data_IF_189513858198
#
_entry.id   IF_189513858198
#
_cell.length_a   1.000
_cell.length_b   1.000
_cell.length_c   1.000
_cell.angle_alpha   90.00
_cell.angle_beta   90.00
_cell.angle_gamma   90.00
#
_symmetry.space_group_name_H-M   'P 1'
#
loop_
_entity.id
_entity.type
_entity.pdbx_description
1 polymer ?
#
# COMPACT_ATOMS: atom_id res chain seq x y z
N UNK A 1 17.02 -24.11 7.74
CA UNK A 1 16.03 -23.49 7.78
C UNK A 1 14.26 -23.67 8.55
N UNK A 2 13.87 -23.73 9.55
CA UNK A 2 12.50 -24.07 9.72
C UNK A 2 11.64 -23.55 9.25
N UNK A 3 10.41 -23.43 8.65
CA UNK A 3 9.61 -23.05 7.96
C UNK A 3 8.68 -23.19 9.15
N UNK A 4 7.65 -22.51 9.69
CA UNK A 4 6.61 -22.92 10.94
C UNK A 4 5.29 -21.96 10.23
N UNK A 5 4.09 -22.36 10.72
CA UNK A 5 3.27 -21.79 10.26
C UNK A 5 1.88 -22.10 11.63
N UNK A 6 2.07 -20.93 12.44
CA UNK A 6 1.33 -21.15 13.24
C UNK A 6 -0.28 -21.03 13.06
N UNK A 7 -1.22 -21.78 14.00
CA UNK A 7 -2.46 -22.16 14.08
C UNK A 7 -3.01 -21.31 14.75
N UNK A 8 -2.47 -20.27 15.82
CA UNK A 8 -3.15 -19.37 16.81
C UNK A 8 -2.33 -18.79 17.03
N UNK A 9 -2.80 -17.14 17.56
CA UNK A 9 -1.42 -16.04 18.19
C UNK A 9 -0.66 -16.53 19.07
N UNK A 10 -1.38 -17.81 20.32
CA UNK A 10 -0.55 -17.62 21.29
C UNK A 10 0.84 -18.74 21.12
N UNK A 11 0.54 -19.83 20.07
CA UNK A 11 1.38 -20.41 19.45
C UNK A 11 2.92 -19.59 18.64
N UNK A 12 2.25 -18.65 17.53
CA UNK A 12 3.30 -17.57 17.30
C UNK A 12 4.17 -17.18 18.22
N UNK A 13 3.20 -16.18 19.35
CA UNK A 13 3.97 -15.88 20.61
C UNK A 13 4.76 -16.38 21.44
N UNK A 14 4.43 -18.06 21.08
CA UNK A 14 5.81 -18.77 22.10
C UNK A 14 6.72 -19.22 20.65
N UNK A 15 6.47 -19.14 19.81
CA UNK A 15 7.61 -19.39 18.94
C UNK A 15 8.56 -18.37 18.53
N UNK A 16 8.06 -16.71 18.58
CA UNK A 16 9.05 -15.59 18.33
C UNK A 16 9.94 -15.52 20.18
N UNK A 17 8.90 -15.97 21.60
CA UNK A 17 9.75 -16.03 22.57
C UNK A 17 10.94 -17.02 22.50
N UNK A 18 10.44 -18.60 22.18
CA UNK A 18 11.31 -19.13 21.99
C UNK A 18 12.94 -18.90 21.04
N UNK A 19 12.45 -18.45 19.79
CA UNK A 19 13.75 -17.99 19.07
C UNK A 19 14.26 -16.62 19.53
N UNK A 20 13.71 -15.62 19.78
CA UNK A 20 14.19 -14.53 20.71
C UNK A 20 15.28 -14.70 21.74
N UNK A 21 14.79 -16.03 22.52
CA UNK A 21 15.56 -16.21 23.73
C UNK A 21 16.74 -17.01 23.39
N UNK A 22 16.87 -17.58 22.05
CA UNK A 22 18.21 -18.29 22.03
C UNK A 22 18.35 -17.07 20.73
N UNK A 23 18.44 -16.27 20.85
CA UNK A 23 18.92 -15.26 20.09
C UNK A 23 19.05 -15.64 18.02
N UNK A 24 17.98 -16.57 18.16
CA UNK A 24 17.73 -16.43 16.69
C UNK A 24 17.02 -15.82 15.32
N UNK A 25 17.78 -15.46 14.53
CA UNK A 25 16.92 -14.37 13.55
C UNK A 25 16.00 -14.92 13.26
N UNK A 26 14.39 -14.47 12.52
CA UNK A 26 13.40 -13.96 12.47
C UNK A 26 13.07 -13.29 11.03
N UNK A 27 12.39 -14.22 10.56
CA UNK A 27 11.56 -13.49 9.20
C UNK A 27 10.41 -14.24 9.24
N UNK A 28 9.66 -13.20 9.13
CA UNK A 28 7.93 -12.93 9.04
C UNK A 28 7.33 -12.81 8.25
N UNK A 29 6.27 -13.46 7.60
CA UNK A 29 5.34 -12.74 6.55
C UNK A 29 4.11 -13.69 6.02
N UNK A 30 3.26 -13.11 5.46
CA UNK A 30 1.91 -13.56 5.16
C UNK A 30 2.10 -15.04 4.50
N UNK A 31 1.41 -14.34 2.94
CA UNK A 31 1.53 -15.28 1.67
C UNK A 31 2.78 -14.61 1.32
N UNK A 32 4.17 -13.87 1.20
CA UNK A 32 4.59 -13.44 0.56
C UNK A 32 4.63 -13.04 -0.36
N UNK A 33 3.43 -12.48 -0.93
CA UNK A 33 3.08 -11.89 -2.46
C UNK A 33 3.94 -10.35 -2.65
N UNK A 34 4.73 -9.97 -1.74
CA UNK A 34 5.56 -8.89 -1.55
C UNK A 34 7.30 -9.07 -1.24
N UNK A 35 7.34 -9.76 -1.74
CA UNK A 35 8.63 -10.76 -1.22
C UNK A 35 9.74 -9.92 -1.81
N UNK A 36 9.85 -8.96 -2.69
CA UNK A 36 10.42 -8.15 -3.99
C UNK A 36 10.21 -7.01 -3.06
N UNK A 37 9.52 -6.63 -2.51
CA UNK A 37 9.24 -5.09 -1.89
C UNK A 37 9.70 -4.89 -0.25
N UNK A 38 9.90 -3.27 -0.36
CA UNK A 38 10.54 -2.89 0.61
C UNK A 38 12.15 -3.44 0.45
N UNK A 39 12.93 -3.81 1.80
CA UNK A 39 14.36 -3.98 1.71
C UNK A 39 14.68 -5.19 1.46
N UNK A 40 15.98 -6.27 1.43
CA UNK A 40 16.53 -7.31 1.24
C UNK A 40 15.74 -8.28 1.82
N UNK A 41 14.88 -9.75 1.68
CA UNK A 41 14.87 -11.08 2.41
C UNK A 41 16.08 -11.32 3.03
N UNK A 42 16.53 -11.12 3.78
CA UNK A 42 18.03 -11.70 4.35
C UNK A 42 18.17 -13.11 4.91
N UNK A 43 18.52 -14.04 4.76
CA UNK A 43 18.40 -15.63 5.65
C UNK A 43 18.24 -15.20 7.09
N UNK A 44 17.65 -16.23 7.96
CA UNK A 44 17.28 -16.83 8.76
C UNK A 44 17.14 -17.75 9.37
N UNK A 45 16.90 -17.82 10.75
CA UNK A 45 17.19 -19.24 11.48
C UNK A 45 15.77 -19.70 11.96
N UNK A 46 15.19 -18.97 11.84
CA UNK A 46 13.24 -19.58 11.89
C UNK A 46 12.87 -18.48 11.03
N UNK A 47 11.87 -19.11 10.51
CA UNK A 47 11.16 -18.45 9.19
C UNK A 47 9.41 -18.62 9.65
N UNK A 48 8.73 -17.43 9.90
CA UNK A 48 7.42 -17.89 10.10
C UNK A 48 6.09 -16.98 9.24
N UNK A 49 5.56 -18.31 8.90
CA UNK A 49 3.87 -17.52 7.99
C UNK A 49 2.66 -17.26 9.11
N UNK A 50 2.53 -16.18 8.76
CA UNK A 50 0.93 -15.89 9.81
C UNK A 50 0.06 -16.62 8.67
N UNK A 51 -0.24 -16.91 7.48
CA UNK A 51 -0.87 -17.24 6.67
C UNK A 51 -2.02 -18.52 7.32
N UNK A 52 -1.19 -19.33 8.68
CA UNK A 52 -2.34 -20.11 9.66
C UNK A 52 -3.48 -19.00 10.20
N UNK A 53 -3.28 -18.09 10.43
CA UNK A 53 -4.04 -17.17 11.44
C UNK A 53 -5.16 -16.82 10.05
N UNK A 54 -6.10 -17.38 10.35
CA UNK A 54 -7.56 -17.15 8.95
C UNK A 54 -8.83 -17.03 9.54
N UNK A 55 -8.86 -16.52 10.58
CA UNK A 55 -10.06 -17.04 10.77
C UNK A 55 -11.31 -15.44 11.40
N UNK A 56 -12.16 -15.22 11.03
CA UNK A 56 -13.34 -14.34 11.41
C UNK A 56 -13.45 -14.16 12.65
N UNK A 57 -12.94 -13.25 13.68
CA UNK A 57 -12.78 -13.01 14.95
C UNK A 57 -14.67 -12.66 15.39
N UNK A 58 -14.86 -11.53 14.77
CA UNK A 58 -16.09 -10.95 15.12
C UNK A 58 -16.43 -10.24 13.70
N UNK A 59 -17.85 -10.22 13.28
CA UNK A 59 -18.31 -9.10 12.24
C UNK A 59 -19.58 -8.80 13.12
N UNK A 60 -20.04 -7.59 12.76
CA UNK A 60 -21.12 -6.75 13.38
C UNK A 60 -21.42 -6.14 11.75
N UNK A 61 -21.96 -6.65 11.13
CA UNK A 61 -22.68 -5.85 9.55
C UNK A 61 -23.28 -4.70 9.99
N UNK A 62 -24.20 -4.33 10.97
CA UNK A 62 -24.67 -2.96 11.38
C UNK A 62 -24.18 -2.17 11.70
N UNK A 63 -22.51 -2.14 12.68
CA UNK A 63 -21.71 -1.21 13.04
C UNK A 63 -20.59 -1.36 12.03
N UNK A 64 -20.84 -2.05 11.15
CA UNK A 64 -19.69 -1.41 10.00
C UNK A 64 -18.27 -2.28 10.32
N UNK A 65 -18.09 -3.00 11.37
CA UNK A 65 -16.66 -3.21 11.85
C UNK A 65 -16.70 -4.61 11.30
N UNK A 66 -15.53 -5.09 11.47
CA UNK A 66 -14.61 -6.43 11.51
C UNK A 66 -13.21 -6.75 12.10
N UNK A 67 -13.38 -8.08 12.80
CA UNK A 67 -12.22 -8.75 13.60
C UNK A 67 -11.51 -9.63 12.66
N UNK A 68 -10.56 -9.84 12.42
CA UNK A 68 -10.09 -10.87 11.41
C UNK A 68 -8.44 -10.86 11.41
N UNK A 69 -8.39 -12.10 11.79
CA UNK A 69 -6.71 -13.04 11.59
C UNK A 69 -5.83 -12.36 10.90
N UNK A 70 -4.80 -11.70 11.06
CA UNK A 70 -3.89 -11.33 9.91
C UNK A 70 -3.43 -12.32 8.73
N UNK A 71 -3.61 -13.38 8.61
CA UNK A 71 -2.87 -14.73 7.98
C UNK A 71 -4.42 -14.35 6.56
N UNK A 72 -5.33 -13.99 7.21
CA UNK A 72 -6.25 -14.21 6.59
C UNK A 72 -6.43 -13.45 5.26
N UNK A 73 -6.47 -14.13 3.51
CA UNK A 73 -6.43 -14.08 2.50
C UNK A 73 -7.67 -12.71 1.94
N UNK A 74 -6.80 -11.64 1.57
CA UNK A 74 -7.55 -10.08 1.26
C UNK A 74 -8.51 -10.55 0.23
N UNK A 75 -8.34 -11.10 -0.83
CA UNK A 75 -10.00 -11.22 -1.51
C UNK A 75 -10.84 -12.22 -1.21
N UNK A 76 -10.52 -12.97 -0.46
CA UNK A 76 -11.75 -14.01 0.57
C UNK A 76 -12.40 -13.29 1.67
N UNK A 77 -11.66 -12.41 2.37
CA UNK A 77 -12.49 -11.44 3.28
C UNK A 77 -13.47 -10.20 2.18
N UNK A 78 -12.91 -9.65 1.34
CA UNK A 78 -13.51 -8.86 0.57
C UNK A 78 -14.90 -9.52 -0.26
N UNK A 79 -15.11 -10.91 -0.44
CA UNK A 79 -15.93 -11.70 -1.18
C UNK A 79 -16.57 -12.04 -0.06
N UNK A 80 -16.41 -12.50 1.32
CA UNK A 80 -17.27 -12.55 2.61
C UNK A 80 -18.25 -10.94 2.89
N UNK A 81 -17.43 -10.09 3.07
CA UNK A 81 -17.54 -8.66 3.07
C UNK A 81 -19.12 -8.22 2.14
N UNK A 82 -18.72 -9.02 0.85
CA UNK A 82 -19.55 -8.51 -0.24
C UNK A 82 -20.92 -9.12 -0.39
N UNK A 83 -20.92 -10.01 0.46
CA UNK A 83 -22.56 -10.81 0.47
C UNK A 83 -23.44 -9.98 1.38
N UNK A 84 -22.80 -9.07 2.37
CA UNK A 84 -23.62 -8.00 3.08
C UNK A 84 -23.68 -7.01 2.70
N UNK A 85 -23.36 -6.63 1.50
CA UNK A 85 -23.05 -5.69 0.26
C UNK A 85 -21.71 -4.58 1.04
N UNK A 86 -20.79 -4.99 1.69
CA UNK A 86 -19.88 -4.55 2.75
C UNK A 86 -18.37 -4.42 1.81
N UNK A 87 -17.33 -3.49 2.61
CA UNK A 87 -16.08 -3.55 2.21
C UNK A 87 -15.27 -3.41 3.12
N UNK A 88 -14.00 -3.85 3.03
CA UNK A 88 -12.43 -3.15 3.32
C UNK A 88 -12.62 -2.23 2.03
N UNK A 89 -12.10 -0.75 2.63
CA UNK A 89 -12.30 0.67 1.17
C UNK A 89 -10.66 0.24 0.90
N UNK A 90 -9.81 -0.67 0.60
CA UNK A 90 -8.69 -0.94 0.29
C UNK A 90 -8.40 -1.71 -0.67
N UNK A 91 -7.78 -1.03 -1.62
CA UNK A 91 -7.35 -1.62 -3.20
C UNK A 91 -5.66 -1.77 -2.98
N UNK A 92 -5.36 -2.99 -2.71
CA UNK A 92 -3.42 -3.07 -2.31
C UNK A 92 -3.56 -3.66 -4.08
N UNK A 93 -2.04 -3.44 -4.00
CA UNK A 93 -1.68 -4.42 -5.29
C UNK A 93 -1.45 -6.26 -5.14
N UNK A 94 -1.53 -6.82 -5.56
CA UNK A 94 -1.28 -8.35 -5.59
C UNK A 94 -2.55 -9.01 -4.13
N UNK A 95 -3.64 -8.33 -5.08
CA UNK A 95 -4.58 -8.51 -3.66
C UNK A 95 -5.19 -10.22 -3.81
N UNK A 96 -5.53 -10.59 -5.23
CA UNK A 96 -5.52 -12.19 -4.98
C UNK A 96 -4.91 -12.65 -4.17
N UNK A 97 -3.33 -12.51 -3.67
CA UNK A 97 -2.52 -13.58 -3.48
C UNK A 97 -1.76 -12.64 -1.47
N UNK A 98 -2.41 -11.63 -1.35
CA UNK A 98 -2.02 -10.72 -0.72
C UNK A 98 -2.37 -11.28 0.89
N UNK A 99 -1.91 -11.20 2.13
CA UNK A 99 -2.88 -11.52 3.25
C UNK A 99 -3.27 -10.34 3.95
N UNK A 100 -4.12 -9.82 5.07
CA UNK A 100 -4.84 -8.84 5.81
C UNK A 100 -3.33 -8.11 6.53
N UNK A 101 -2.80 -8.62 7.21
CA UNK A 101 -1.36 -8.36 7.97
C UNK A 101 -0.27 -7.89 6.96
N UNK A 102 -0.17 -8.66 6.06
CA UNK A 102 0.77 -8.12 5.06
C UNK A 102 0.58 -6.74 3.94
N UNK A 103 -0.87 -6.66 3.87
CA UNK A 103 -1.29 -5.65 3.33
C UNK A 103 -1.14 -4.31 4.67
N UNK A 104 -1.91 -4.39 5.95
CA UNK A 104 -1.66 -3.64 7.19
C UNK A 104 0.29 -3.26 7.37
N UNK A 105 0.81 -4.44 7.23
CA UNK A 105 2.01 -3.96 7.60
C UNK A 105 3.02 -3.21 6.49
N UNK A 106 3.11 -3.54 5.34
CA UNK A 106 3.29 -2.72 4.10
C UNK A 106 2.76 -1.20 3.92
N UNK A 107 1.11 -1.08 4.51
CA UNK A 107 0.10 0.14 4.24
C UNK A 107 0.25 0.31 2.97
N UNK A 108 -0.07 -0.77 2.19
CA UNK A 108 -0.10 -0.89 0.96
C UNK A 108 -1.71 -0.31 0.30
N UNK A 109 -1.53 0.36 -0.42
CA UNK A 109 -3.10 1.06 -0.71
C UNK A 109 -3.27 1.16 -2.43
N UNK A 110 -3.91 1.16 -2.86
CA UNK A 110 -4.65 1.61 -4.13
C UNK A 110 -4.78 2.79 -5.01
N UNK A 111 -5.51 3.30 -6.34
CA UNK A 111 -6.73 4.49 -6.35
C UNK A 111 -7.34 4.86 -5.70
N UNK A 112 -7.86 4.14 -4.62
CA UNK A 112 -8.95 4.40 -4.13
C UNK A 112 -8.70 4.91 -2.92
N UNK A 113 -7.78 5.43 -2.01
CA UNK A 113 -6.94 5.63 -1.50
C UNK A 113 -7.26 7.37 -1.03
N UNK A 114 -7.80 7.74 -2.67
CA UNK A 114 -8.22 9.62 -2.03
C UNK A 114 -9.71 9.72 -1.68
N UNK A 115 -10.67 8.51 -1.75
CA UNK A 115 -11.68 8.79 -1.23
C UNK A 115 -11.65 7.90 -0.07
N UNK A 116 -10.96 7.11 0.24
CA UNK A 116 -11.51 5.88 1.52
C UNK A 116 -10.35 6.22 2.73
N UNK A 117 -9.31 6.42 2.10
CA UNK A 117 -7.89 6.93 3.39
C UNK A 117 -6.88 5.18 2.77
N UNK A 118 -6.11 5.29 3.68
CA UNK A 118 -4.86 4.16 3.68
C UNK A 118 -5.72 2.98 5.08
N UNK A 119 -4.92 2.10 5.13
CA UNK A 119 -4.86 1.12 6.51
C UNK A 119 -4.83 2.04 7.45
N UNK A 120 -4.50 2.70 7.80
CA UNK A 120 -4.13 3.76 8.72
C UNK A 120 -5.37 4.72 9.01
N UNK A 121 -6.42 5.05 8.32
CA UNK A 121 -7.26 5.12 8.01
C UNK A 121 -8.55 4.70 9.06
N UNK A 122 -8.14 3.41 7.74
CA UNK A 122 -9.26 2.20 8.22
C UNK A 122 -9.43 1.24 9.63
N UNK A 123 -8.20 0.88 9.94
CA UNK A 123 -7.60 -0.17 11.23
C UNK A 123 -8.34 0.79 12.62
N UNK A 124 -9.24 0.29 13.13
CA UNK A 124 -9.57 0.98 14.53
C UNK A 124 -8.89 0.00 15.85
N UNK A 125 -8.37 -1.10 15.44
CA UNK A 125 -7.93 -1.86 16.16
C UNK A 125 -7.10 -2.59 15.90
N UNK A 126 -5.64 -3.64 16.99
CA UNK A 126 -5.09 -4.49 16.10
C UNK A 126 -4.65 -5.25 17.54
N UNK A 127 -3.99 -6.55 17.53
CA UNK A 127 -3.67 -7.45 18.14
C UNK A 127 -2.09 -7.48 17.41
N UNK A 128 -0.95 -7.57 18.58
CA UNK A 128 0.09 -8.07 17.92
C UNK A 128 0.70 -9.25 18.82
N UNK A 129 1.74 -9.82 18.66
CA UNK A 129 2.99 -10.32 18.99
C UNK A 129 4.04 -9.63 19.40
N UNK A 130 4.68 -9.85 20.40
CA UNK A 130 5.82 -8.96 20.62
C UNK A 130 6.87 -10.11 20.80
N UNK A 131 8.37 -9.79 20.73
CA UNK A 131 9.71 -10.90 20.75
C UNK A 131 9.35 -11.66 21.97
N UNK A 132 9.37 -10.97 22.94
CA UNK A 132 8.92 -11.33 24.61
C UNK A 132 8.24 -12.53 24.60
N UNK A 133 6.97 -12.75 24.13
CA UNK A 133 5.77 -13.48 23.76
C UNK A 133 4.62 -13.02 24.43
N UNK A 134 4.86 -11.75 24.46
CA UNK A 134 3.50 -10.81 24.94
C UNK A 134 2.65 -10.36 23.94
N UNK A 135 1.46 -10.91 24.09
CA UNK A 135 0.06 -10.88 22.98
C UNK A 135 0.09 -9.30 23.46
N UNK A 136 -0.39 -8.41 23.09
CA UNK A 136 -0.66 -7.11 22.90
C UNK A 136 -1.58 -6.20 22.33
N UNK A 137 -2.78 -6.08 22.82
CA UNK A 137 -4.26 -5.39 22.22
C UNK A 137 -3.65 -3.88 21.88
N UNK A 138 -4.43 -3.33 20.61
CA UNK A 138 -4.61 -1.64 20.97
C UNK A 138 -5.90 -1.54 20.07
N UNK A 139 -6.58 -0.36 20.48
CA UNK A 139 -7.72 0.04 20.06
C UNK A 139 -8.77 -1.02 20.20
N UNK A 140 -9.81 -1.20 19.45
CA UNK A 140 -10.82 -1.89 19.89
C UNK A 140 -12.09 -2.46 18.89
N UNK A 141 -13.01 -2.57 18.53
CA UNK A 141 -14.15 -2.80 17.84
C UNK A 141 -14.96 -1.88 17.76
N UNK A 142 -14.72 -0.45 18.30
CA UNK A 142 -15.50 0.84 18.12
C UNK A 142 -15.19 1.58 17.67
N UNK A 143 -15.34 2.29 16.71
CA UNK A 143 -14.43 3.73 15.81
C UNK A 143 -14.00 4.64 16.59
N UNK A 144 -14.77 5.10 17.63
CA UNK A 144 -14.53 6.15 18.54
C UNK A 144 -13.41 5.50 19.60
N UNK A 145 -12.14 5.44 19.80
CA UNK A 145 -11.53 4.99 20.78
C UNK A 145 -10.53 5.98 21.48
N UNK A 146 -10.07 6.81 22.09
CA UNK A 146 -9.01 7.70 22.97
C UNK A 146 -8.50 7.54 23.66
N UNK A 147 -8.76 6.27 24.27
CA UNK A 147 -7.77 6.06 25.23
C UNK A 147 -6.45 5.16 25.07
N UNK A 148 -5.57 5.72 25.74
CA UNK A 148 -3.67 5.21 25.58
C UNK A 148 -3.03 5.63 24.72
N UNK A 149 -2.07 5.09 24.09
CA UNK A 149 -1.47 5.44 22.96
C UNK A 149 -1.66 4.86 21.82
N UNK A 150 -1.65 5.26 20.61
CA UNK A 150 -2.48 4.40 19.36
C UNK A 150 -0.81 3.84 18.96
N UNK A 151 -0.79 2.69 19.22
CA UNK A 151 0.70 1.85 18.93
C UNK A 151 0.02 0.80 17.31
N UNK A 152 -0.92 0.75 17.20
CA UNK A 152 -1.74 0.11 15.47
C UNK A 152 -0.88 1.26 14.78
N UNK A 153 -1.04 2.53 14.82
CA UNK A 153 -0.22 3.38 13.89
C UNK A 153 1.35 3.01 13.87
N UNK A 154 1.68 3.01 14.94
CA UNK A 154 3.43 2.55 14.20
C UNK A 154 3.31 1.53 13.99
N UNK A 155 2.47 0.56 13.88
CA UNK A 155 2.99 -1.02 13.34
C UNK A 155 2.56 -1.04 11.99
N UNK A 156 1.50 -0.29 11.21
CA UNK A 156 1.32 0.17 10.38
C UNK A 156 2.33 0.58 9.45
N UNK A 157 2.91 -0.31 8.24
CA UNK A 157 4.33 0.24 7.67
C UNK A 157 5.25 0.10 8.01
N UNK A 158 5.26 -0.70 8.88
CA UNK A 158 6.71 -1.51 9.49
C UNK A 158 7.28 -2.26 8.56
N UNK A 159 6.44 -3.05 7.97
CA UNK A 159 7.23 -4.28 7.45
C UNK A 159 7.52 -5.18 8.22
N UNK A 160 6.72 -5.27 9.36
CA UNK A 160 6.79 -6.81 10.35
C UNK A 160 8.06 -6.56 10.91
N UNK A 161 9.14 -5.39 11.52
CA UNK A 161 10.50 -4.89 11.64
C UNK A 161 10.32 -4.20 13.34
N UNK A 162 8.89 -4.02 13.63
CA UNK A 162 8.88 -3.84 15.59
C UNK A 162 8.12 -5.20 15.93
N UNK A 163 7.21 -5.80 15.39
CA UNK A 163 6.18 -6.70 16.17
C UNK A 163 5.49 -7.96 15.23
N UNK A 164 4.63 -8.59 15.06
CA UNK A 164 4.11 -9.35 14.25
C UNK A 164 2.80 -9.19 14.37
N UNK A 165 1.56 -8.98 13.65
CA UNK A 165 0.18 -8.87 13.89
C UNK A 165 -0.25 -10.02 13.86
N UNK A 166 -1.15 -10.37 14.58
CA UNK A 166 -1.89 -11.69 14.85
C UNK A 166 -3.35 -10.85 14.45
N UNK A 167 -4.24 -9.91 14.49
CA UNK A 167 -5.81 -9.58 14.17
C UNK A 167 -5.51 -8.23 13.99
N UNK A 168 -6.49 -8.26 13.10
CA UNK A 168 -6.89 -6.69 12.65
C UNK A 168 -8.16 -6.19 13.25
N UNK A 169 -8.73 -5.26 13.86
CA UNK A 169 -9.88 -4.82 13.38
C UNK A 169 -10.12 -3.31 12.53
N UNK A 170 -11.37 -3.30 11.55
CA UNK A 170 -10.92 -2.91 10.81
C UNK A 170 -12.66 -2.07 10.50
N UNK A 171 -12.87 -0.52 10.27
CA UNK A 171 -13.67 -0.06 10.05
C UNK A 171 -14.57 -0.23 8.49
N UNK A 172 -15.51 -1.02 7.92
CA UNK A 172 -15.85 -1.32 6.93
C UNK A 172 -16.86 -0.07 6.16
N UNK A 173 -17.01 -0.07 5.03
CA UNK A 173 -17.77 0.88 4.04
C UNK A 173 -18.92 0.14 3.28
N UNK A 174 -19.96 0.65 2.92
CA UNK A 174 -20.95 0.48 2.26
C UNK A 174 -20.45 -0.16 1.21
N UNK A 175 -20.40 -1.45 0.16
CA UNK A 175 -20.28 -1.41 -1.36
C UNK A 175 -20.91 -0.85 -1.93
N UNK A 176 -20.23 0.42 -2.70
CA UNK A 176 -21.18 1.03 -3.67
C UNK A 176 -21.97 0.62 -4.68
N UNK A 177 -23.50 0.93 -5.07
CA UNK A 177 -24.46 0.23 -5.56
C UNK A 177 -23.69 0.74 -7.39
N UNK A 178 -23.38 1.65 -7.60
CA UNK A 178 -22.73 2.36 -8.73
C UNK A 178 -21.64 2.72 -8.59
N UNK A 179 -20.81 2.74 -9.69
CA UNK A 179 -19.88 3.27 -10.16
C UNK A 179 -19.75 3.64 -11.76
N UNK A 180 -18.36 4.84 -11.94
CA UNK A 180 -18.49 4.96 -13.33
C UNK A 180 -17.20 5.22 -13.18
N UNK A 181 -16.52 5.24 -14.28
CA UNK A 181 -15.29 5.95 -14.76
C UNK A 181 -15.12 6.89 -15.74
N UNK A 182 -14.46 7.77 -15.47
CA UNK A 182 -13.99 9.39 -16.92
C UNK A 182 -12.90 9.34 -17.47
N UNK A 183 -12.84 9.00 -18.13
CA UNK A 183 -11.44 8.95 -18.94
C UNK A 183 -11.14 10.15 -20.22
N UNK A 184 -10.03 10.59 -19.79
CA UNK A 184 -9.55 12.18 -20.66
C UNK A 184 -8.24 11.30 -21.18
N UNK A 185 -8.12 11.71 -22.52
CA UNK A 185 -6.79 11.29 -23.10
C UNK A 185 -6.13 12.57 -24.00
N UNK A 186 -4.89 13.06 -23.47
CA UNK A 186 -4.17 14.13 -24.12
C UNK A 186 -2.99 13.68 -24.54
N UNK A 187 -2.69 14.46 -25.81
CA UNK A 187 -1.11 14.35 -26.29
C UNK A 187 -0.43 15.01 -25.25
N UNK A 188 -0.73 15.83 -24.75
CA UNK A 188 0.49 16.64 -24.03
C UNK A 188 0.33 16.25 -22.72
N UNK A 189 0.77 16.84 -21.82
CA UNK A 189 0.97 16.68 -20.30
C UNK A 189 0.19 17.72 -19.79
N UNK A 190 0.52 19.01 -20.53
CA UNK A 190 -0.13 20.12 -19.53
C UNK A 190 -1.32 20.33 -19.62
N UNK A 191 -1.69 19.77 -21.12
CA UNK A 191 -3.06 19.68 -20.98
C UNK A 191 -4.20 18.65 -19.76
N UNK A 192 -3.57 17.64 -19.39
CA UNK A 192 -4.00 16.56 -18.89
C UNK A 192 -3.95 16.96 -17.16
N UNK A 193 -2.60 17.94 -16.89
CA UNK A 193 -2.81 18.75 -15.20
C UNK A 193 -3.76 19.66 -14.98
N UNK A 194 -3.82 20.71 -16.64
CA UNK A 194 -4.75 21.57 -16.06
C UNK A 194 -6.11 21.00 -16.17
N UNK A 195 -6.82 19.70 -16.82
CA UNK A 195 -7.73 19.25 -16.44
C UNK A 195 -7.88 18.91 -14.78
N UNK A 196 -6.66 18.01 -14.59
CA UNK A 196 -6.63 17.57 -13.35
C UNK A 196 -6.90 18.32 -12.04
N UNK A 197 -6.52 19.83 -12.39
CA UNK A 197 -6.33 21.11 -11.58
C UNK A 197 -8.09 21.82 -11.59
N UNK A 198 -8.53 21.86 -12.49
CA UNK A 198 -9.91 22.12 -12.61
C UNK A 198 -10.59 20.96 -12.00
N UNK A 199 -10.55 19.78 -11.97
CA UNK A 199 -11.58 18.90 -11.26
C UNK A 199 -11.19 18.77 -9.89
N UNK A 200 -9.95 19.45 -9.17
CA UNK A 200 -9.41 19.03 -8.14
C UNK A 200 -10.17 20.97 -7.37
N UNK A 201 -10.17 21.61 -8.47
CA UNK A 201 -10.73 23.04 -7.31
C UNK A 201 -12.41 23.27 -7.71
N UNK A 202 -12.97 21.82 -8.46
CA UNK A 202 -14.14 21.84 -8.28
C UNK A 202 -15.14 20.77 -7.30
N UNK A 203 -16.22 20.98 -7.13
CA UNK A 203 -17.04 20.83 -6.08
C UNK A 203 -17.33 18.71 -6.48
N UNK A 204 -16.70 18.05 -7.82
CA UNK A 204 -16.63 16.89 -7.70
C UNK A 204 -16.06 16.33 -6.92
N UNK A 205 -15.81 14.95 -6.12
CA UNK A 205 -15.00 14.47 -5.23
C UNK A 205 -15.05 12.82 -5.69
N UNK A 206 -14.32 12.69 -6.44
CA UNK A 206 -13.69 11.61 -6.88
C UNK A 206 -13.07 10.67 -5.78
N UNK A 207 -13.49 9.23 -6.01
CA UNK A 207 -12.88 8.22 -4.99
C UNK A 207 -11.46 7.80 -5.72
N UNK A 208 -10.62 8.08 -6.73
CA UNK A 208 -10.00 7.98 -7.50
C UNK A 208 -9.90 8.81 -8.52
N UNK A 209 -8.15 9.39 -8.66
CA UNK A 209 -8.11 10.49 -9.41
C UNK A 209 -6.96 9.88 -9.75
N UNK A 210 -6.27 9.52 -11.59
CA UNK A 210 -5.07 8.93 -11.98
C UNK A 210 -4.61 9.64 -13.09
N UNK A 211 -3.57 10.15 -13.07
CA UNK A 211 -2.51 10.77 -14.00
C UNK A 211 -1.50 9.34 -14.69
N UNK A 212 -2.06 8.96 -15.98
CA UNK A 212 -1.37 7.23 -16.35
C UNK A 212 -0.44 8.30 -17.86
N UNK A 213 1.03 7.75 -17.32
CA UNK A 213 1.88 8.35 -18.73
C UNK A 213 1.99 7.65 -20.04
N UNK A 214 1.58 8.17 -21.09
CA UNK A 214 1.66 7.40 -22.79
C UNK A 214 2.56 5.84 -22.48
N UNK A 215 3.36 5.71 -21.68
CA UNK A 215 3.97 4.41 -21.99
C UNK A 215 3.58 3.13 -20.94
N UNK A 216 2.23 3.85 -20.06
CA UNK A 216 1.33 3.04 -19.13
C UNK A 216 0.40 3.31 -19.67
N UNK A 217 -0.49 4.02 -20.46
CA UNK A 217 -1.49 3.86 -21.38
C UNK A 217 -1.45 3.09 -22.27
N UNK A 218 -0.10 2.57 -22.89
CA UNK A 218 0.02 1.41 -24.02
C UNK A 218 -0.88 0.32 -23.21
N UNK A 219 -0.84 0.12 -22.03
CA UNK A 219 -1.49 -1.23 -21.38
C UNK A 219 -3.08 -1.27 -20.92
N UNK A 220 -3.76 0.26 -21.58
CA UNK A 220 -4.83 0.23 -22.08
C UNK A 220 -5.73 0.54 -23.37
N UNK A 221 -4.54 0.20 -24.15
CA UNK A 221 -4.90 0.25 -25.63
C UNK A 221 -5.30 1.85 -25.97
N UNK A 222 -4.72 2.98 -25.30
CA UNK A 222 -4.62 4.09 -25.20
C UNK A 222 -3.34 4.99 -25.82
N UNK A 223 -3.55 5.96 -26.44
CA UNK A 223 -2.31 7.03 -26.98
C UNK A 223 -2.02 8.12 -26.24
N UNK A 224 -1.19 8.48 -25.91
CA UNK A 224 -1.00 9.95 -24.88
C UNK A 224 -1.78 9.78 -23.19
N UNK A 225 -1.11 11.06 -23.22
CA UNK A 225 -2.10 11.20 -21.30
C UNK A 225 -2.92 10.48 -21.15
N UNK A 226 -3.05 9.68 -20.09
CA UNK A 226 -4.61 9.28 -19.87
C UNK A 226 -4.94 9.99 -18.41
N UNK A 227 -6.23 10.71 -18.16
CA UNK A 227 -6.76 11.02 -16.73
C UNK A 227 -7.71 10.25 -16.53
N UNK A 228 -7.51 9.35 -15.43
CA UNK A 228 -8.50 8.37 -15.22
C UNK A 228 -9.53 8.94 -14.03
N UNK A 229 -10.71 9.38 -13.85
CA UNK A 229 -11.23 9.57 -12.68
C UNK A 229 -12.66 8.44 -12.52
N UNK A 230 -12.82 7.78 -10.78
CA UNK A 230 -13.39 7.23 -10.56
C UNK A 230 -14.58 7.91 -9.64
N UNK A 231 -16.04 7.90 -10.11
CA UNK A 231 -17.06 8.30 -9.61
C UNK A 231 -17.77 7.13 -8.75
N UNK A 232 -18.18 7.23 -7.84
CA UNK A 232 -19.02 6.64 -7.05
C UNK A 232 -20.31 6.89 -6.37
N UNK A 233 -21.75 6.23 -6.18
CA UNK A 233 -22.80 7.48 -5.97
C UNK A 233 -24.22 6.55 -5.84
N UNK A 234 -25.23 7.18 -6.25
CA UNK A 234 -26.34 7.24 -6.51
C UNK A 234 -26.56 7.51 -8.04
N UNK A 235 -27.41 6.81 -8.52
CA UNK A 235 -27.74 7.78 -10.33
C UNK A 235 -27.81 8.86 -10.43
N UNK A 236 -27.85 9.77 -9.72
CA UNK A 236 -28.46 11.42 -9.32
C UNK A 236 -27.30 11.90 -9.37
N UNK A 237 -26.03 10.97 -8.95
CA UNK A 237 -24.60 11.80 -8.49
C UNK A 237 -23.99 11.77 -9.38
N UNK A 238 -24.18 10.18 -10.44
CA UNK A 238 -22.82 10.16 -11.54
C UNK A 238 -23.61 10.92 -12.64
N UNK A 239 -24.99 10.92 -13.07
CA UNK A 239 -25.24 11.99 -14.00
C UNK A 239 -25.10 12.67 -13.74
N UNK A 240 -25.04 13.71 -12.52
CA UNK A 240 -24.07 15.25 -12.51
C UNK A 240 -22.62 14.99 -13.00
N UNK A 241 -22.28 13.95 -12.61
CA UNK A 241 -20.93 14.17 -13.08
C UNK A 241 -20.45 14.06 -14.92
N UNK A 242 -21.57 12.99 -15.61
CA UNK A 242 -21.29 13.07 -16.78
C UNK A 242 -21.78 14.31 -17.44
N UNK A 243 -22.98 14.82 -16.75
CA UNK A 243 -22.87 16.82 -17.05
C UNK A 243 -21.41 17.30 -16.96
N UNK A 244 -21.17 17.07 -15.83
CA UNK A 244 -19.97 18.23 -15.75
C UNK A 244 -18.72 17.60 -16.30
N UNK A 245 -18.44 16.61 -16.93
CA UNK A 245 -17.58 15.90 -17.54
C UNK A 245 -17.82 15.20 -19.13
N UNK A 246 -19.05 16.02 -19.66
CA UNK A 246 -19.15 15.91 -20.82
C UNK A 246 -18.77 15.28 -22.19
N UNK A 247 -17.48 15.71 -22.22
CA UNK A 247 -16.17 15.63 -22.77
C UNK A 247 -15.28 14.35 -22.53
N UNK A 248 -16.05 13.58 -21.62
CA UNK A 248 -15.26 11.96 -20.89
C UNK A 248 -15.83 11.12 -21.93
N UNK A 249 -14.98 10.07 -22.01
CA UNK A 249 -15.08 8.84 -22.27
C UNK A 249 -15.78 7.99 -20.82
N UNK A 250 -16.54 7.73 -20.98
CA UNK A 250 -17.32 7.27 -20.19
C UNK A 250 -17.35 5.06 -20.26
N UNK A 251 -16.54 4.62 -18.93
CA UNK A 251 -16.74 3.23 -18.32
C UNK A 251 -17.86 2.88 -17.32
N UNK A 252 -18.26 2.04 -17.74
CA UNK A 252 -19.20 1.42 -17.03
C UNK A 252 -19.24 0.05 -16.66
N UNK A 253 -20.18 -0.53 -15.67
CA UNK A 253 -20.25 -2.24 -15.73
C UNK A 253 -19.07 -2.87 -15.05
N UNK A 254 -18.56 -3.75 -16.01
CA UNK A 254 -17.31 -4.35 -16.28
C UNK A 254 -16.17 -3.81 -16.75
N UNK A 255 -16.31 -2.84 -17.76
CA UNK A 255 -15.20 -1.84 -17.81
C UNK A 255 -14.38 -1.12 -17.00
N UNK A 256 -15.66 -0.53 -16.44
CA UNK A 256 -15.36 0.24 -15.06
C UNK A 256 -14.44 -0.62 -13.72
N UNK A 257 -14.78 -2.02 -14.13
CA UNK A 257 -13.87 -2.74 -12.83
C UNK A 257 -12.71 -3.24 -13.63
N UNK A 258 -12.62 -3.42 -14.50
CA UNK A 258 -11.42 -4.39 -15.42
C UNK A 258 -10.44 -3.10 -15.59
N UNK A 259 -11.02 -1.95 -15.71
CA UNK A 259 -10.07 -0.91 -15.64
C UNK A 259 -9.28 -0.89 -14.35
N UNK A 260 -10.16 -0.21 -13.63
CA UNK A 260 -9.26 -0.34 -12.19
C UNK A 260 -8.66 -1.80 -11.68
N UNK A 261 -8.69 -2.56 -12.07
CA UNK A 261 -8.09 -4.31 -11.46
C UNK A 261 -6.47 -3.62 -11.96
N UNK A 262 -6.85 -3.27 -13.42
CA UNK A 262 -5.35 -3.34 -14.51
C UNK A 262 -4.66 -1.90 -13.69
N UNK A 263 -5.26 -0.60 -13.02
CA UNK A 263 -4.31 0.19 -12.77
C UNK A 263 -3.82 -0.44 -11.31
N UNK A 264 -4.44 -0.90 -10.38
CA UNK A 264 -4.35 -2.01 -9.19
C UNK A 264 -3.33 -2.60 -9.11
N UNK A 265 -3.54 -3.81 -10.43
CA UNK A 265 -2.45 -4.65 -10.75
C UNK A 265 -1.32 -4.60 -11.67
N UNK A 266 -0.91 -2.93 -11.71
CA UNK A 266 0.03 -2.55 -12.73
C UNK A 266 1.45 -2.84 -11.99
N UNK A 267 1.50 -2.94 -11.17
CA UNK A 267 3.29 -3.13 -10.48
C UNK A 267 3.26 -4.77 -10.38
N UNK A 268 2.09 -5.44 -9.92
CA UNK A 268 2.56 -6.88 -10.21
C UNK A 268 2.65 -7.32 -11.80
N UNK A 269 2.18 -7.07 -12.16
CA UNK A 269 1.95 -7.49 -13.74
C UNK A 269 3.20 -7.07 -14.77
N UNK A 270 3.87 -5.68 -14.28
CA UNK A 270 5.00 -5.49 -14.37
C UNK A 270 6.25 -6.22 -14.20
N UNK A 271 6.29 -6.60 -13.18
CA UNK A 271 7.25 -7.42 -12.27
C UNK A 271 7.31 -8.99 -12.79
N UNK A 272 6.29 -9.44 -13.15
CA UNK A 272 5.95 -10.69 -13.70
C UNK A 272 6.67 -10.52 -15.57
N UNK A 273 6.65 -9.30 -15.89
CA UNK A 273 7.04 -9.33 -17.27
C UNK A 273 8.29 -8.86 -17.02
N UNK A 274 9.03 -8.16 -16.03
CA UNK A 274 10.22 -7.60 -15.97
C UNK A 274 10.91 -8.28 -14.75
N UNK A 275 11.27 -9.06 -14.39
CA UNK A 275 11.55 -9.64 -13.10
C UNK A 275 12.86 -9.00 -12.83
N UNK A 276 13.61 -7.82 -13.80
CA UNK A 276 14.80 -7.05 -13.61
C UNK A 276 14.15 -6.28 -13.25
N UNK A 277 12.90 -5.42 -13.22
CA UNK A 277 12.65 -3.94 -13.41
C UNK A 277 12.31 -3.76 -11.67
N UNK A 278 12.05 -2.26 -11.88
CA UNK A 278 12.13 -1.93 -10.36
C UNK A 278 11.23 -0.38 -10.38
N UNK A 279 10.28 -1.14 -9.48
CA UNK A 279 9.02 0.01 -9.16
C UNK A 279 9.74 1.29 -7.70
N UNK A 280 9.85 2.77 -9.01
CA UNK A 280 9.94 3.20 -8.00
C UNK A 280 8.45 3.77 -7.25
N UNK A 281 8.46 4.68 -6.00
CA UNK A 281 7.38 5.34 -5.01
C UNK A 281 7.99 6.82 -5.09
N UNK A 282 7.59 7.63 -5.58
CA UNK A 282 7.85 9.09 -5.54
C UNK A 282 6.72 9.94 -5.01
N UNK A 283 6.71 10.67 -3.82
CA UNK A 283 5.87 11.64 -3.41
C UNK A 283 6.16 13.04 -3.44
N UNK A 284 5.45 13.73 -3.82
CA UNK A 284 5.65 15.04 -4.27
C UNK A 284 4.70 16.06 -3.99
N UNK A 285 4.54 17.57 -4.34
CA UNK A 285 3.71 18.39 -3.61
C UNK A 285 2.68 18.26 -5.33
N UNK A 286 1.16 19.14 -5.34
CA UNK A 286 0.50 19.22 -6.51
C UNK A 286 1.20 19.65 -7.66
N UNK A 287 1.84 20.46 -7.07
CA UNK A 287 2.38 21.75 -7.86
C UNK A 287 3.92 21.17 -8.42
N UNK A 288 4.36 20.03 -7.97
CA UNK A 288 5.74 19.40 -8.32
C UNK A 288 5.54 18.11 -9.86
N UNK A 289 4.03 17.82 -9.93
CA UNK A 289 3.85 16.44 -10.28
C UNK A 289 3.95 16.14 -11.78
N UNK A 290 3.73 17.65 -12.20
CA UNK A 290 4.31 18.19 -13.96
C UNK A 290 5.65 17.63 -14.16
N UNK A 291 6.57 18.38 -13.19
CA UNK A 291 8.06 18.83 -12.94
C UNK A 291 8.50 16.98 -12.72
N UNK A 292 7.58 16.07 -11.96
CA UNK A 292 8.09 14.89 -12.03
C UNK A 292 7.96 13.72 -12.96
N UNK A 293 6.55 13.63 -13.81
CA UNK A 293 6.48 13.08 -14.65
C UNK A 293 6.80 13.53 -16.09
N UNK A 294 7.67 14.74 -15.99
CA UNK A 294 8.24 15.34 -17.58
C UNK A 294 9.47 14.57 -17.55
N UNK A 295 10.20 14.05 -15.87
CA UNK A 295 10.88 13.33 -16.04
C UNK A 295 11.44 12.21 -15.66
N UNK A 296 10.19 11.17 -15.87
CA UNK A 296 9.94 9.95 -15.55
C UNK A 296 10.83 8.98 -17.05
N UNK A 297 11.26 8.36 -17.03
CA UNK A 297 12.02 7.34 -17.87
C UNK A 297 11.44 6.54 -18.43
N UNK A 298 10.31 6.12 -18.46
CA UNK A 298 9.35 5.20 -18.07
C UNK A 298 7.95 5.15 -18.13
N UNK A 299 7.26 4.01 -18.01
CA UNK A 299 5.88 4.26 -17.73
C UNK A 299 5.97 4.88 -15.71
N UNK A 300 5.07 5.77 -16.15
CA UNK A 300 4.46 6.31 -14.59
C UNK A 300 2.88 5.63 -14.53
N UNK A 301 2.35 5.65 -12.74
CA UNK A 301 0.67 5.94 -12.75
C UNK A 301 1.02 7.03 -11.55
N UNK A 302 0.26 8.12 -11.30
CA UNK A 302 0.17 9.10 -10.36
C UNK A 302 -0.60 8.77 -10.19
N UNK A 303 -0.99 8.87 -8.85
CA UNK A 303 -2.11 9.44 -7.64
C UNK A 303 -2.58 10.86 -7.90
N UNK A 304 -2.84 11.30 -8.95
CA UNK A 304 -2.84 12.74 -9.11
C UNK A 304 -3.56 13.47 -8.03
N UNK A 305 -4.41 13.38 -7.12
CA UNK A 305 -4.90 13.87 -6.11
C UNK A 305 -4.39 13.63 -5.02
N UNK A 306 -3.21 12.94 -4.77
CA UNK A 306 -2.36 12.47 -3.18
C UNK A 306 -0.70 12.76 -3.39
N UNK A 307 -0.72 12.99 -4.57
CA UNK A 307 1.21 13.20 -4.63
C UNK A 307 2.05 12.15 -5.08
N UNK A 308 1.11 11.04 -5.22
CA UNK A 308 2.36 9.82 -5.01
C UNK A 308 2.41 9.18 -6.32
N UNK A 309 3.42 9.11 -7.05
CA UNK A 309 3.61 8.07 -8.21
C UNK A 309 4.32 7.08 -8.35
N UNK A 310 3.78 6.07 -8.80
CA UNK A 310 4.24 5.00 -8.91
C UNK A 310 5.37 4.97 -10.64
N UNK A 311 6.63 4.64 -10.42
CA UNK A 311 7.80 4.88 -11.10
C UNK A 311 7.95 3.28 -11.70
N UNK A 312 8.14 2.90 -13.16
CA UNK A 312 7.93 1.49 -13.63
C UNK A 312 9.17 1.65 -14.84
N UNK A 313 10.67 1.25 -14.24
CA UNK A 313 11.75 1.18 -15.03
C UNK A 313 12.42 -0.35 -15.00
N UNK A 314 12.91 -0.12 -16.57
CA UNK A 314 13.03 -1.88 -16.43
C UNK A 314 14.84 -1.99 -15.34
N UNK A 315 15.50 -1.20 -15.22
CA UNK A 315 16.02 -1.51 -14.44
C UNK A 315 16.47 -0.79 -13.30
N UNK A 316 17.30 -0.41 -12.76
CA UNK A 316 17.99 0.41 -11.34
C UNK A 316 18.54 1.42 -12.03
N UNK A 317 19.44 1.18 -13.08
CA UNK A 317 20.48 2.17 -13.67
C UNK A 317 19.28 3.54 -14.20
N UNK A 318 18.42 2.82 -14.98
CA UNK A 318 17.47 3.87 -15.88
C UNK A 318 17.07 4.82 -15.12
N UNK A 319 16.46 4.51 -13.73
CA UNK A 319 16.14 5.06 -12.78
C UNK A 319 17.10 6.54 -12.02
N UNK A 320 18.45 6.31 -12.75
CA UNK A 320 19.52 7.38 -11.46
C UNK A 320 19.41 8.97 -11.74
N UNK A 321 18.93 9.58 -13.32
CA UNK A 321 18.60 10.92 -13.45
C UNK A 321 17.32 11.20 -12.34
N UNK A 322 16.35 10.40 -12.69
CA UNK A 322 15.14 10.41 -11.89
C UNK A 322 15.74 10.45 -10.15
N UNK A 323 16.92 10.02 -9.68
CA UNK A 323 16.68 9.51 -8.11
C UNK A 323 17.53 11.05 -7.62
N UNK A 324 18.60 11.03 -8.54
CA UNK A 324 18.65 12.55 -8.25
C UNK A 324 18.16 13.75 -8.73
N UNK A 325 17.35 13.76 -9.70
CA UNK A 325 16.21 15.07 -9.68
C UNK A 325 15.64 15.14 -7.98
N UNK A 326 15.05 13.82 -7.44
CA UNK A 326 14.14 13.32 -5.93
C UNK A 326 15.23 14.17 -4.90
N UNK A 327 16.31 14.01 -4.87
CA UNK A 327 17.39 15.16 -4.11
C UNK A 327 17.48 15.90 -4.25
N UNK A 328 17.97 16.04 -5.34
CA UNK A 328 17.49 18.26 -5.56
C UNK A 328 16.81 18.97 -5.54
N UNK A 329 15.47 18.37 -5.25
CA UNK A 329 13.99 18.82 -5.13
C UNK A 329 13.38 18.69 -4.29
N UNK A 330 13.66 17.62 -2.93
CA UNK A 330 13.46 17.43 -2.07
C UNK A 330 12.03 16.33 -1.76
N UNK A 331 12.38 15.83 -3.18
CA UNK A 331 10.77 14.67 -3.44
C UNK A 331 11.21 13.65 -2.38
N UNK A 332 10.54 12.91 -2.39
CA UNK A 332 10.44 11.78 -1.36
C UNK A 332 10.65 10.85 -2.01
N UNK A 333 11.50 10.19 -2.20
CA UNK A 333 11.50 8.38 -3.10
C UNK A 333 12.11 7.09 -2.45
N UNK A 334 11.45 6.20 -2.87
CA UNK A 334 11.78 4.78 -2.19
C UNK A 334 11.78 4.03 -3.29
N UNK A 335 12.50 2.88 -2.83
CA UNK A 335 12.22 1.91 -4.17
C UNK A 335 10.72 0.91 -3.14
N UNK A 336 9.84 0.99 -3.76
CA UNK A 336 8.65 -0.07 -3.70
C UNK A 336 9.21 -1.18 -4.24
N UNK A 337 9.58 -1.61 -5.18
CA UNK A 337 10.36 -2.98 -5.59
C UNK A 337 11.23 -2.71 -6.61
N UNK A 338 12.25 -3.76 -6.42
CA UNK A 338 13.32 -4.37 -6.66
C UNK A 338 13.61 -5.87 -6.60
N UNK A 339 14.72 -6.31 -7.69
CA UNK A 339 15.34 -7.06 -7.90
C UNK A 339 16.51 -7.43 -6.23
N UNK A 340 16.25 -8.73 -6.46
CA UNK A 340 17.34 -9.02 -4.78
C UNK A 340 18.59 -8.53 -4.69
N UNK A 341 19.44 -8.39 -5.61
CA UNK A 341 20.87 -7.94 -5.80
C UNK A 341 20.57 -6.22 -5.88
N UNK A 342 19.99 -5.29 -6.40
CA UNK A 342 19.49 -4.32 -5.96
C UNK A 342 19.34 -3.82 -5.08
N UNK A 343 18.47 -4.66 -4.06
CA UNK A 343 18.46 -4.20 -2.57
C UNK A 343 19.21 -4.58 -1.42
N UNK A 344 19.78 -5.25 -1.95
CA UNK A 344 21.28 -5.92 -0.87
C UNK A 344 22.47 -4.42 -1.16
N UNK A 345 22.72 -3.93 -2.44
CA UNK A 345 23.73 -3.00 -2.55
C UNK A 345 23.19 -1.64 -2.68
N UNK A 346 21.82 -1.18 -2.98
CA UNK A 346 21.74 0.34 -3.43
C UNK A 346 20.97 0.65 -2.42
N UNK A 347 20.55 1.91 -1.93
CA UNK A 347 20.25 2.66 -1.30
C UNK A 347 18.84 3.07 -1.51
N UNK A 348 17.66 2.41 -1.27
CA UNK A 348 16.29 2.07 -1.10
C UNK A 348 15.11 2.84 -1.12
N UNK A 349 16.00 3.41 0.17
CA UNK A 349 15.21 5.02 0.54
C UNK A 349 15.79 6.20 0.80
N UNK A 350 15.47 7.33 0.09
CA UNK A 350 16.64 8.50 -0.02
C UNK A 350 16.02 9.32 1.71
N UNK A 351 17.00 9.28 2.45
CA UNK A 351 16.56 9.93 3.56
C UNK A 351 17.30 11.11 3.53
N UNK A 352 16.68 12.39 4.51
CA UNK A 352 17.56 13.74 4.50
C UNK A 352 18.57 13.39 5.21
N UNK A 353 19.80 14.08 4.80
CA UNK A 353 20.79 14.11 5.66
C UNK A 353 20.94 15.08 7.33
N UNK A 354 19.99 15.78 7.24
CA UNK A 354 19.58 16.84 8.38
C UNK A 354 17.93 17.35 8.18
N UNK A 355 17.62 17.93 9.45
CA UNK A 355 16.36 18.91 9.44
C UNK A 355 15.48 17.25 9.98
N UNK A 356 14.27 18.05 10.26
CA UNK A 356 12.82 16.86 10.21
C UNK A 356 13.04 15.40 10.10
N UNK A 357 13.24 15.28 8.72
CA UNK A 357 13.28 13.80 8.07
C UNK A 357 14.48 12.34 8.57
N UNK A 358 15.39 13.71 9.05
CA UNK A 358 16.84 12.43 9.58
C UNK A 358 16.63 12.25 10.89
N UNK A 359 15.52 13.50 11.67
CA UNK A 359 15.17 13.30 13.27
C UNK A 359 14.21 12.24 13.41
N UNK A 360 13.35 12.29 12.50
CA UNK A 360 12.31 11.22 12.67
C UNK A 360 12.54 9.91 12.06
N UNK A 361 14.02 9.70 11.24
CA UNK A 361 14.40 8.31 11.14
C UNK A 361 15.13 8.13 12.15
N UNK A 362 15.92 8.70 12.83
CA UNK A 362 16.81 8.70 14.27
C UNK A 362 15.99 8.22 15.67
N UNK A 363 14.69 8.32 15.25
CA UNK A 363 13.25 8.43 16.30
C UNK A 363 12.92 6.46 15.96
N UNK A 364 12.62 6.26 14.40
CA UNK A 364 12.47 5.15 14.13
C UNK A 364 13.28 4.52 14.43
N UNK A 365 14.81 4.35 14.70
CA UNK A 365 15.86 3.36 15.04
C UNK A 365 15.74 3.12 16.31
N UNK A 366 15.19 4.24 16.99
CA UNK A 366 15.01 3.97 18.77
C UNK A 366 14.16 3.00 19.10
N UNK A 367 13.11 3.74 18.00
CA UNK A 367 11.57 2.91 18.26
C UNK A 367 12.02 1.32 17.69
N UNK A 368 12.84 1.13 16.85
CA UNK A 368 12.99 -0.39 16.43
C UNK A 368 14.29 -0.95 17.62
N UNK A 369 15.13 -0.58 18.44
CA UNK A 369 15.63 -0.87 19.77
C UNK A 369 14.94 -1.24 20.99
N UNK A 370 13.82 -0.06 20.98
CA UNK A 370 13.00 -0.76 21.91
C UNK A 370 12.41 -2.02 21.79
N UNK A 371 11.48 -1.96 20.71
CA UNK A 371 10.76 -3.14 20.41
C UNK A 371 12.23 -4.74 19.74
N UNK A 372 12.83 -4.33 19.68
CA UNK A 372 13.69 -5.76 19.26
C UNK A 372 15.14 -5.30 19.42
N UNK A 373 16.02 -4.99 20.68
CA UNK A 373 16.92 -4.61 20.89
C UNK A 373 18.05 -5.34 20.43
N UNK A 374 18.08 -6.81 20.44
CA UNK A 374 19.34 -7.58 19.49
C UNK A 374 18.93 -7.75 17.72
N UNK A 375 17.69 -7.06 17.63
CA UNK A 375 17.69 -6.71 15.86
C UNK A 375 17.50 -8.40 15.59
N UNK A 376 16.65 -9.31 15.91
CA UNK A 376 16.62 -10.28 15.16
C UNK A 376 15.50 -10.29 14.07
N UNK A 377 14.34 -9.77 14.45
CA UNK A 377 12.87 -9.82 13.86
C UNK A 377 13.45 -8.78 11.93
N UNK A 378 12.67 -9.45 11.01
CA UNK A 378 12.44 -9.05 10.28
C UNK A 378 13.63 -7.78 9.33
N UNK A 379 14.88 -8.21 9.64
CA UNK A 379 16.09 -7.47 9.70
C UNK A 379 16.37 -6.66 8.50
N UNK A 380 16.54 -5.25 8.08
CA UNK A 380 16.45 -4.86 7.03
C UNK A 380 15.72 -4.38 6.17
N UNK A 381 14.30 -5.42 6.56
CA UNK A 381 13.09 -5.23 5.84
C UNK A 381 12.18 -3.86 5.43
N UNK A 382 12.46 -2.56 6.68
CA UNK A 382 11.77 -1.31 6.30
C UNK A 382 13.22 -0.53 4.89
N UNK A 383 12.97 -1.11 4.18
CA UNK A 383 13.93 -0.12 2.88
C UNK A 383 15.34 -0.38 3.01
N UNK A 384 15.94 -1.41 3.80
CA UNK A 384 17.08 -1.51 4.08
C UNK A 384 18.21 -0.26 4.97
N UNK A 385 17.02 -0.46 5.94
CA UNK A 385 17.19 0.20 7.00
C UNK A 385 17.53 0.12 8.12
N UNK A 386 15.82 -0.67 8.22
CA UNK A 386 15.67 -1.51 9.80
C UNK A 386 14.63 -2.83 9.67
#
# INVERSE_FOLDING_TARGET
MSRITPASAEELAAQLREAAAARRTISVFGNDSKRSGGGPVLPSDVSISTAGLRRVLQYEPRDLTISVEAGMPFAQLQALLAENGQMIALDPPFSSRATIGGVVASNASGPMRRGYGTARDLTIGMSFAMLDGRLVKTGGMVVKNVAGLDMGKLLIGSFGTLAVLTSINFRLHSLPAYSRTYLFTYPGLAAAIERRDRILKSVLQPIALDLISPAAAARFDRRGYVLALKAVGSPVVLARYSRELSDAEELTGDQDAEFWQTVREFAPDFLERQPEGVVLRVATTFKELASLVSRVPGACISRAASGVTYVYLSSWASGASLWKAATERHWVIAAEFAPSDVRRSMALWQLPASGPGAAAFAMMEKVKHMFDPDNLLNRLRLYGRI
#
